data_IF_836793365216
#
_entry.id   IF_836793365216
#
_cell.length_a   1.000
_cell.length_b   1.000
_cell.length_c   1.000
_cell.angle_alpha   90.00
_cell.angle_beta   90.00
_cell.angle_gamma   90.00
#
_symmetry.space_group_name_H-M   'P 1'
#
loop_
_entity.id
_entity.type
_entity.pdbx_description
1 polymer ?
#
# COMPACT_ATOMS: atom_id res chain seq x y z
N UNK A 1 12.72 18.52 2.36
CA UNK A 1 12.02 18.05 3.17
C UNK A 1 10.87 17.67 2.05
N UNK A 2 10.39 16.34 2.48
CA UNK A 2 9.38 15.17 0.97
C UNK A 2 8.06 16.16 0.90
N UNK A 3 7.89 16.77 1.61
CA UNK A 3 6.40 17.79 1.24
C UNK A 3 7.20 18.51 0.03
N UNK A 4 7.71 19.68 0.22
CA UNK A 4 7.82 20.77 -0.64
C UNK A 4 8.56 20.04 -1.91
N UNK A 5 9.39 18.61 -2.11
CA UNK A 5 9.55 17.89 -3.38
C UNK A 5 8.55 18.08 -4.09
N UNK A 6 7.65 16.68 -3.17
CA UNK A 6 6.21 17.13 -3.99
C UNK A 6 5.33 17.89 -4.52
N UNK A 7 5.26 18.58 -3.98
CA UNK A 7 4.77 19.90 -4.12
C UNK A 7 5.39 20.93 -5.60
N UNK A 8 6.68 20.51 -5.40
CA UNK A 8 7.27 21.05 -6.46
C UNK A 8 7.27 20.05 -7.62
N UNK A 9 6.92 18.96 -7.39
CA UNK A 9 7.05 17.98 -8.87
C UNK A 9 5.58 18.47 -9.60
N UNK A 10 4.47 18.18 -8.62
CA UNK A 10 2.75 18.20 -8.93
C UNK A 10 2.96 19.84 -9.90
N UNK A 11 3.64 21.18 -9.32
CA UNK A 11 3.30 22.23 -9.69
C UNK A 11 3.85 21.87 -11.24
N UNK A 12 5.13 21.75 -11.22
CA UNK A 12 5.68 21.28 -12.93
C UNK A 12 4.91 20.72 -13.84
N UNK A 13 4.21 19.48 -13.01
CA UNK A 13 2.83 18.40 -14.04
C UNK A 13 2.04 19.53 -14.51
N UNK A 14 1.38 20.61 -13.31
CA UNK A 14 0.42 21.71 -14.08
C UNK A 14 0.83 22.06 -14.95
N UNK A 15 1.99 22.74 -14.72
CA UNK A 15 2.63 23.87 -15.88
C UNK A 15 2.93 22.81 -17.32
N UNK A 16 3.20 21.45 -17.14
CA UNK A 16 3.60 20.88 -18.69
C UNK A 16 2.18 20.84 -19.38
N UNK A 17 0.99 20.03 -18.55
CA UNK A 17 -0.40 20.21 -18.62
C UNK A 17 -0.95 21.89 -19.39
N UNK A 18 -1.30 22.92 -18.49
CA UNK A 18 -1.00 24.07 -19.61
C UNK A 18 -0.22 24.51 -20.60
N UNK A 19 0.90 23.89 -20.75
CA UNK A 19 1.48 23.94 -22.09
C UNK A 19 0.83 23.22 -23.62
N UNK A 20 0.64 22.24 -22.90
CA UNK A 20 0.08 21.16 -23.84
C UNK A 20 -1.69 21.51 -24.12
N UNK A 21 -2.09 22.62 -23.37
CA UNK A 21 -3.76 22.78 -23.89
C UNK A 21 -4.48 22.03 -23.36
N UNK A 22 -4.09 20.88 -22.63
CA UNK A 22 -5.13 20.16 -21.43
C UNK A 22 -6.06 20.77 -20.89
N UNK A 23 -7.67 20.09 -21.08
CA UNK A 23 -8.12 20.51 -19.67
C UNK A 23 -8.03 20.05 -18.32
N UNK A 24 -8.13 20.64 -17.76
CA UNK A 24 -7.68 19.68 -15.85
C UNK A 24 -8.15 20.77 -15.02
N UNK A 25 -8.35 20.17 -13.92
CA UNK A 25 -8.88 21.07 -12.95
C UNK A 25 -7.74 21.65 -12.42
N UNK A 26 -7.65 22.94 -11.82
CA UNK A 26 -6.15 23.70 -11.89
C UNK A 26 -5.95 23.59 -10.24
N UNK A 27 -7.20 24.00 -9.50
CA UNK A 27 -7.30 23.72 -7.90
C UNK A 27 -7.79 22.24 -7.31
N UNK A 28 -7.12 21.41 -7.65
CA UNK A 28 -6.95 19.81 -7.58
C UNK A 28 -7.24 19.75 -5.94
N UNK A 29 -7.75 19.64 -4.97
CA UNK A 29 -7.49 19.02 -3.90
C UNK A 29 -7.11 17.30 -4.05
N UNK A 30 -5.89 17.21 -3.40
CA UNK A 30 -5.49 15.95 -4.18
C UNK A 30 -5.97 14.99 -3.40
N UNK A 31 -6.27 14.95 -2.04
CA UNK A 31 -6.37 13.78 -1.15
C UNK A 31 -7.77 13.63 -1.37
N UNK A 32 -8.81 14.82 -1.26
CA UNK A 32 -10.31 14.73 -1.83
C UNK A 32 -11.01 13.75 -2.90
N UNK A 33 -9.80 14.12 -3.98
CA UNK A 33 -9.94 13.75 -5.05
C UNK A 33 -9.51 11.72 -5.34
N UNK A 34 -8.60 11.74 -4.40
CA UNK A 34 -8.30 10.17 -4.30
C UNK A 34 -8.82 9.75 -3.52
N UNK A 35 -9.38 10.32 -2.26
CA UNK A 35 -9.92 9.32 -1.47
C UNK A 35 -11.01 9.79 -0.70
N UNK A 36 -12.32 9.25 -0.41
CA UNK A 36 -13.53 9.10 0.29
C UNK A 36 -13.18 9.93 2.09
N UNK A 37 -14.05 10.33 2.60
CA UNK A 37 -14.15 11.03 4.02
C UNK A 37 -14.37 9.89 4.73
N UNK A 38 -15.03 8.54 4.47
CA UNK A 38 -15.39 7.40 5.24
C UNK A 38 -13.84 6.53 5.48
N UNK A 39 -13.08 6.27 4.32
CA UNK A 39 -11.54 5.94 4.17
C UNK A 39 -10.50 6.75 5.20
N UNK A 40 -10.69 7.97 4.76
CA UNK A 40 -10.10 8.75 6.06
C UNK A 40 -10.31 8.48 7.40
N UNK A 41 -11.84 8.66 7.91
CA UNK A 41 -12.42 8.21 9.60
C UNK A 41 -11.46 6.58 9.36
N UNK A 42 -11.63 6.08 8.72
CA UNK A 42 -11.23 4.87 9.42
C UNK A 42 -9.64 4.56 9.20
N UNK A 43 -8.70 5.51 8.38
CA UNK A 43 -7.37 5.38 8.61
C UNK A 43 -6.80 6.14 9.76
N UNK A 44 -7.30 7.02 10.43
CA UNK A 44 -7.51 7.92 11.22
C UNK A 44 -7.82 6.89 12.67
N UNK A 45 -9.17 6.13 12.76
CA UNK A 45 -9.10 5.24 13.47
C UNK A 45 -8.00 3.89 13.53
N UNK A 46 -7.66 3.60 12.86
CA UNK A 46 -6.09 2.82 12.28
C UNK A 46 -5.26 3.63 12.91
N UNK A 47 -4.80 4.45 13.79
CA UNK A 47 -4.12 5.29 14.21
C UNK A 47 -2.96 6.06 13.41
N UNK A 48 -3.25 6.25 12.00
CA UNK A 48 -2.83 7.21 11.28
C UNK A 48 -2.35 8.75 11.33
N UNK A 49 -1.60 9.40 11.86
CA UNK A 49 -1.41 10.60 11.80
C UNK A 49 -2.58 11.79 10.80
N UNK A 50 -2.99 12.34 11.02
CA UNK A 50 -3.87 13.32 10.64
C UNK A 50 -3.36 14.58 9.85
N UNK A 51 -1.84 14.25 9.31
CA UNK A 51 -1.41 15.09 8.76
C UNK A 51 -1.44 14.98 6.81
N UNK A 52 -1.43 16.01 6.13
CA UNK A 52 -1.91 15.64 4.52
C UNK A 52 -0.59 14.48 3.83
N UNK A 53 0.56 14.59 4.51
CA UNK A 53 1.61 13.74 4.00
C UNK A 53 1.27 12.20 4.44
N UNK A 54 1.22 11.63 5.31
CA UNK A 54 0.04 10.35 5.89
C UNK A 54 -1.07 10.68 5.13
N UNK A 55 -1.72 11.20 5.25
CA UNK A 55 -2.94 10.87 4.20
C UNK A 55 -2.60 10.59 2.95
N UNK A 56 -1.70 11.25 1.87
CA UNK A 56 -1.70 11.01 0.81
C UNK A 56 -0.41 9.57 0.77
N UNK A 57 0.02 9.25 1.59
CA UNK A 57 0.81 7.84 1.94
C UNK A 57 -0.12 6.65 2.19
N UNK A 58 -1.51 6.98 2.93
CA UNK A 58 -2.82 6.30 3.15
C UNK A 58 -2.93 5.53 1.26
N UNK A 59 -3.22 6.76 0.77
CA UNK A 59 -3.97 6.79 -0.45
C UNK A 59 -3.16 6.13 -1.37
N UNK A 60 -1.60 6.11 -1.25
CA UNK A 60 -0.27 5.61 -2.00
C UNK A 60 -0.70 3.89 -1.47
N UNK A 61 -0.63 3.61 -0.38
CA UNK A 61 -0.68 2.19 0.09
C UNK A 61 -2.18 1.72 -0.45
N UNK A 62 -3.06 2.61 -0.48
CA UNK A 62 -4.59 1.70 -1.01
C UNK A 62 -4.55 1.69 -2.63
N UNK A 63 -3.42 2.20 -3.38
CA UNK A 63 -3.84 2.48 -4.97
C UNK A 63 -2.88 2.17 -5.59
N UNK A 64 -1.76 1.16 -4.86
CA UNK A 64 -0.26 0.99 -5.36
C UNK A 64 -0.87 -0.21 -6.75
N UNK A 65 0.42 0.23 -7.33
CA UNK A 65 0.80 -0.48 -8.33
C UNK A 65 1.21 -1.70 -8.26
N UNK A 66 2.99 -1.34 -7.85
CA UNK A 66 3.80 -2.20 -7.45
C UNK A 66 4.09 -2.01 -5.92
N UNK A 67 4.29 -3.45 -5.57
CA UNK A 67 4.21 -3.33 -3.78
C UNK A 67 4.96 -2.43 -3.37
N UNK A 68 4.23 -1.76 -2.27
CA UNK A 68 5.45 -0.65 -1.82
C UNK A 68 6.17 -1.08 -0.77
N UNK A 69 7.07 -0.08 -0.67
CA UNK A 69 8.36 -0.06 -0.14
C UNK A 69 8.17 0.91 1.06
N UNK A 70 8.31 0.61 2.40
CA UNK A 70 7.95 2.03 3.45
C UNK A 70 8.80 2.33 4.39
N UNK A 71 9.24 3.49 4.07
CA UNK A 71 10.29 4.02 5.25
C UNK A 71 9.71 4.55 6.02
N UNK A 72 10.21 4.04 7.31
CA UNK A 72 9.49 4.34 8.77
C UNK A 72 10.45 4.27 9.76
N UNK A 73 10.97 5.33 10.20
CA UNK A 73 12.05 4.99 11.13
C UNK A 73 11.06 5.35 12.77
N UNK A 74 10.06 5.63 12.93
CA UNK A 74 8.99 5.91 14.24
C UNK A 74 8.29 4.88 14.29
N UNK A 75 8.10 3.29 13.56
CA UNK A 75 7.59 2.19 13.57
C UNK A 75 5.75 2.48 13.47
N UNK A 76 5.20 3.70 13.32
CA UNK A 76 4.08 3.52 13.26
C UNK A 76 3.21 3.11 12.23
N UNK A 77 3.56 3.21 11.23
CA UNK A 77 3.17 2.50 9.73
C UNK A 77 2.64 0.99 10.19
N UNK A 78 3.69 0.38 10.55
CA UNK A 78 3.36 -0.86 11.09
C UNK A 78 2.20 -1.35 11.28
N UNK A 79 1.77 -0.53 12.70
CA UNK A 79 0.54 -0.42 13.07
C UNK A 79 -0.61 -0.17 12.25
N UNK A 80 -0.26 1.00 11.86
CA UNK A 80 -1.69 1.32 10.58
C UNK A 80 -1.71 0.44 9.95
N UNK A 81 -0.69 -0.47 8.77
CA UNK A 81 -1.06 -1.54 8.25
C UNK A 81 -1.25 -2.68 8.64
N UNK A 82 -1.03 -3.20 10.10
CA UNK A 82 -1.56 -4.27 10.93
C UNK A 82 -3.27 -3.84 10.96
N UNK A 83 -3.64 -2.78 11.45
CA UNK A 83 -5.18 -2.32 11.47
C UNK A 83 -5.92 -2.73 10.14
N UNK A 84 -5.33 -1.77 9.39
CA UNK A 84 -6.24 -1.85 8.24
C UNK A 84 -6.19 -2.79 7.29
N UNK A 85 -5.15 -3.35 7.55
CA UNK A 85 -4.94 -4.76 6.60
C UNK A 85 -6.03 -6.04 7.22
N UNK A 86 -5.79 -6.14 8.61
CA UNK A 86 -6.13 -6.97 9.56
C UNK A 86 -7.83 -6.91 9.37
N UNK A 87 -8.24 -7.98 8.96
CA UNK A 87 -9.72 -7.74 8.28
C UNK A 87 -10.34 -8.85 10.52
N UNK A 88 -10.81 -8.28 10.60
CA UNK A 88 -12.10 -8.48 11.79
C UNK A 88 -13.19 -8.31 10.74
N UNK A 89 -14.11 -8.74 10.55
CA UNK A 89 -15.89 -8.14 9.73
C UNK A 89 -15.39 -7.19 8.48
N UNK A 90 -16.44 -8.07 8.04
CA UNK A 90 -16.52 -6.96 6.39
C UNK A 90 -17.34 -6.23 6.15
N UNK A 91 -17.36 -5.36 5.12
CA UNK A 91 -18.79 -5.05 4.40
C UNK A 91 -18.25 -4.82 2.87
N UNK A 92 -19.11 -5.94 2.47
CA UNK A 92 -19.34 -5.55 0.87
C UNK A 92 -18.30 -5.97 -0.29
N UNK A 93 -18.16 -7.12 -0.64
CA UNK A 93 -18.89 -7.11 -1.54
C UNK A 93 -18.81 -8.93 -2.43
N UNK A 94 -19.76 -9.28 -1.91
CA UNK A 94 -20.14 -11.23 -2.72
C UNK A 94 -19.58 -11.99 -2.19
N UNK A 95 -20.29 -13.13 -1.68
CA UNK A 95 -20.58 -14.51 -2.24
C UNK A 95 -19.11 -15.08 -1.49
N UNK A 96 -19.51 -15.71 -0.88
CA UNK A 96 -18.80 -17.26 -0.19
C UNK A 96 -17.33 -17.32 0.43
N UNK A 97 -17.55 -17.08 1.48
CA UNK A 97 -16.24 -17.90 3.00
C UNK A 97 -15.58 -16.16 2.88
N UNK A 98 -15.86 -16.09 4.10
CA UNK A 98 -15.58 -14.89 4.91
C UNK A 98 -14.11 -15.77 5.87
N UNK A 99 -13.05 -15.31 5.38
CA UNK A 99 -11.65 -15.85 5.42
C UNK A 99 -11.41 -14.88 6.30
N UNK A 100 -10.31 -14.25 8.02
CA UNK A 100 -9.82 -13.02 8.69
C UNK A 100 -9.03 -13.14 7.69
N UNK A 101 -8.42 -12.23 7.06
CA UNK A 101 -7.38 -12.15 6.25
C UNK A 101 -6.58 -11.57 7.77
N UNK A 102 -5.35 -12.27 8.33
CA UNK A 102 -4.55 -11.47 8.89
C UNK A 102 -3.00 -11.56 8.14
N UNK A 103 -2.52 -10.16 8.97
CA UNK A 103 -1.59 -9.26 8.24
C UNK A 103 -0.58 -10.28 8.74
N UNK A 104 0.25 -11.19 8.41
CA UNK A 104 1.77 -11.94 8.96
C UNK A 104 2.86 -11.09 8.64
N UNK A 105 3.38 -10.70 9.74
CA UNK A 105 4.41 -9.98 9.84
C UNK A 105 5.92 -11.31 9.96
N UNK A 106 6.78 -10.70 8.74
CA UNK A 106 7.85 -11.56 9.33
C UNK A 106 9.15 -10.92 8.81
N UNK A 107 10.24 -11.05 8.96
CA UNK A 107 11.37 -10.43 8.54
C UNK A 107 12.03 -11.22 7.77
N UNK A 108 13.59 -10.43 6.44
CA UNK A 108 14.53 -10.84 5.73
C UNK A 108 15.06 -11.50 6.32
N UNK A 109 15.80 -11.50 7.90
CA UNK A 109 16.54 -12.47 8.68
C UNK A 109 15.58 -13.25 9.76
N UNK A 110 14.39 -13.45 9.42
CA UNK A 110 14.06 -14.13 9.84
C UNK A 110 13.91 -16.10 8.98
N UNK A 111 14.58 -16.92 9.91
CA UNK A 111 14.25 -18.67 9.54
C UNK A 111 12.90 -18.78 8.58
N UNK A 112 12.10 -18.47 9.38
CA UNK A 112 10.85 -18.75 8.71
C UNK A 112 10.70 -18.30 7.91
N UNK A 113 11.29 -17.26 7.05
CA UNK A 113 10.92 -16.16 6.00
C UNK A 113 10.14 -17.00 4.77
N UNK A 114 10.48 -17.61 4.10
CA UNK A 114 10.45 -18.63 3.08
C UNK A 114 9.18 -18.81 3.42
N UNK A 115 9.10 -20.20 4.51
CA UNK A 115 7.90 -20.48 4.65
C UNK A 115 6.39 -19.90 4.80
N UNK A 116 6.66 -18.87 5.36
CA UNK A 116 5.81 -17.48 5.69
C UNK A 116 5.54 -16.88 4.30
N UNK A 117 6.27 -16.46 3.29
CA UNK A 117 6.23 -15.88 1.80
C UNK A 117 5.38 -17.43 0.90
N UNK A 118 5.60 -18.55 1.35
CA UNK A 118 4.88 -19.33 0.81
C UNK A 118 3.55 -19.68 1.00
N UNK A 119 3.42 -19.49 2.36
CA UNK A 119 2.25 -19.56 3.09
C UNK A 119 1.57 -18.23 2.68
N UNK A 120 1.46 -16.98 2.36
CA UNK A 120 0.73 -15.88 1.99
C UNK A 120 0.67 -16.14 0.46
N UNK A 121 1.50 -16.31 -0.37
CA UNK A 121 1.33 -16.65 -1.83
C UNK A 121 0.21 -17.89 -1.95
N UNK A 122 0.15 -19.16 -1.24
CA UNK A 122 -0.58 -19.43 -0.98
C UNK A 122 -2.39 -19.71 -0.90
N UNK A 123 -2.29 -18.83 0.09
CA UNK A 123 -3.48 -18.57 1.22
C UNK A 123 -4.09 -17.01 0.88
N UNK A 124 -3.44 -16.17 0.13
CA UNK A 124 -3.77 -14.71 -0.30
C UNK A 124 -3.73 -14.03 1.17
N UNK A 125 -3.13 -14.42 2.42
CA UNK A 125 -2.59 -13.70 3.25
C UNK A 125 -1.59 -12.34 3.04
N UNK A 126 -1.75 -11.43 3.53
CA UNK A 126 -1.18 -9.74 3.51
C UNK A 126 0.37 -9.92 4.23
N UNK A 127 1.23 -10.02 4.05
CA UNK A 127 2.72 -10.45 4.29
C UNK A 127 3.26 -9.00 4.38
N UNK A 128 3.48 -8.75 5.71
CA UNK A 128 4.18 -7.47 5.78
C UNK A 128 5.97 -8.11 6.24
N UNK A 129 6.72 -7.89 5.28
CA UNK A 129 8.08 -7.88 5.50
C UNK A 129 9.25 -6.93 6.19
N UNK A 130 9.81 -6.73 7.57
CA UNK A 130 10.33 -6.25 7.86
C UNK A 130 12.35 -5.83 7.68
N UNK A 131 12.95 -5.54 8.11
CA UNK A 131 14.68 -5.38 7.62
C UNK A 131 14.94 -5.55 6.24
N UNK A 132 14.35 -4.73 5.36
CA UNK A 132 14.89 -4.50 3.93
C UNK A 132 16.27 -4.60 3.34
N UNK A 133 17.03 -4.12 4.52
CA UNK A 133 18.80 -4.43 4.48
C UNK A 133 19.13 -5.47 4.02
N UNK A 134 18.23 -6.28 4.53
CA UNK A 134 18.84 -7.70 4.84
C UNK A 134 18.17 -8.09 3.49
N UNK A 135 17.57 -7.50 2.51
CA UNK A 135 16.73 -8.40 1.31
C UNK A 135 17.15 -9.19 0.83
N UNK A 136 16.01 -9.95 0.54
CA UNK A 136 17.18 -11.43 -0.22
C UNK A 136 16.00 -11.31 -1.97
N UNK A 137 16.85 -11.72 -2.69
CA UNK A 137 16.15 -12.04 -4.50
C UNK A 137 15.58 -12.91 -4.86
N UNK A 138 14.92 -13.68 -3.61
CA UNK A 138 13.80 -14.99 -4.24
C UNK A 138 12.76 -13.59 -3.87
N UNK A 139 12.19 -12.33 -3.76
CA UNK A 139 10.97 -11.95 -3.75
C UNK A 139 11.12 -11.02 -5.28
N UNK A 140 11.81 -11.17 -5.91
CA UNK A 140 12.18 -10.65 -7.62
C UNK A 140 10.86 -11.03 -8.15
N UNK A 141 10.81 -12.14 -8.52
CA UNK A 141 9.39 -12.40 -9.09
C UNK A 141 8.41 -12.48 -8.75
N UNK A 142 8.04 -12.32 -6.93
CA UNK A 142 6.75 -11.75 -6.67
C UNK A 142 6.69 -10.20 -7.13
N UNK A 143 7.79 -9.45 -6.83
CA UNK A 143 7.64 -8.12 -6.95
C UNK A 143 7.12 -7.57 -8.34
N UNK A 144 7.69 -8.55 -9.31
CA UNK A 144 7.78 -8.25 -10.83
C UNK A 144 6.21 -8.59 -11.27
N UNK A 145 5.63 -9.49 -10.76
CA UNK A 145 4.27 -10.05 -10.57
C UNK A 145 4.61 -11.46 -11.81
N UNK A 146 5.40 -11.59 -11.46
CA UNK A 146 6.32 -12.97 -12.49
C UNK A 146 5.45 -13.82 -12.44
N UNK A 147 3.91 -14.11 -13.23
CA UNK A 147 2.95 -15.40 -12.78
C UNK A 147 3.43 -16.38 -14.14
N UNK A 148 3.79 -17.73 -14.05
CA UNK A 148 3.46 -18.76 -14.93
C UNK A 148 1.99 -19.12 -15.04
N UNK A 149 1.09 -18.83 -15.89
CA UNK A 149 0.11 -19.77 -16.15
C UNK A 149 0.33 -21.10 -16.79
N UNK A 150 -0.14 -21.96 -15.94
CA UNK A 150 0.04 -23.55 -16.80
C UNK A 150 -1.58 -24.18 -16.55
N UNK A 151 -1.76 -24.32 -17.53
CA UNK A 151 -3.62 -24.33 -17.34
C UNK A 151 -4.90 -23.76 -16.95
N UNK A 152 -5.20 -23.91 -16.02
CA UNK A 152 -6.29 -23.47 -15.70
C UNK A 152 -5.88 -22.64 -13.88
N UNK A 153 -4.48 -23.33 -13.53
CA UNK A 153 -3.65 -22.82 -12.05
C UNK A 153 -2.88 -21.43 -12.66
N UNK A 154 -3.22 -20.34 -12.08
CA UNK A 154 -2.35 -19.48 -11.75
C UNK A 154 -1.39 -18.98 -10.32
#
# INVERSE_FOLDING_TARGET
DDQLLRDTIFQKWMGILDSSQNMFRHELARIEYLSTADERLQWNNNGMPKDELCTENAIMLRRFNRFPLIIDPSGQSIEFICKEFSTASGKEHQKGGSVATTVQLTSFNDNSFRKNLESALRFGTTLLVQDVESYDPILNPVLNKEVKRTGGRV
#
